data_IF_432789943874
#
_entry.id   IF_432789943874
#
_cell.length_a   1.000
_cell.length_b   1.000
_cell.length_c   1.000
_cell.angle_alpha   90.00
_cell.angle_beta   90.00
_cell.angle_gamma   90.00
#
_symmetry.space_group_name_H-M   'P 1'
#
loop_
_entity.id
_entity.type
_entity.pdbx_description
1 polymer ?
#
# COMPACT_ATOMS: atom_id res chain seq x y z
N UNK A 1 -29.54 16.24 -55.01
CA UNK A 1 -30.59 16.32 -54.34
C UNK A 1 -30.78 16.62 -52.94
N UNK A 2 -30.60 17.93 -52.72
CA UNK A 2 -30.63 18.71 -51.78
C UNK A 2 -31.52 18.42 -50.43
N UNK A 3 -31.13 17.57 -49.11
CA UNK A 3 -31.82 17.55 -48.12
C UNK A 3 -32.69 18.36 -47.73
N UNK A 4 -34.01 18.47 -47.71
CA UNK A 4 -35.08 19.46 -47.47
C UNK A 4 -35.15 20.10 -46.22
N UNK A 5 -34.34 21.29 -45.62
CA UNK A 5 -34.52 22.03 -44.86
C UNK A 5 -35.87 21.77 -43.87
N UNK A 6 -36.49 21.09 -43.16
CA UNK A 6 -37.37 20.85 -42.10
C UNK A 6 -37.45 22.73 -41.30
N UNK A 7 -38.37 22.51 -41.84
CA UNK A 7 -38.68 24.40 -40.94
C UNK A 7 -39.46 23.78 -39.95
N UNK A 8 -38.60 24.64 -38.78
CA UNK A 8 -39.43 24.39 -37.56
C UNK A 8 -40.01 25.54 -37.21
N UNK A 9 -41.13 25.22 -36.89
CA UNK A 9 -42.95 26.05 -36.81
C UNK A 9 -42.89 26.35 -35.09
N UNK A 10 -42.58 25.34 -34.27
CA UNK A 10 -42.68 25.21 -32.84
C UNK A 10 -41.80 25.54 -32.42
N UNK A 11 -40.97 25.82 -32.82
CA UNK A 11 -39.93 27.22 -31.71
C UNK A 11 -39.03 26.06 -30.80
N UNK A 12 -39.42 24.47 -30.28
CA UNK A 12 -39.18 23.67 -29.77
C UNK A 12 -37.08 23.28 -29.59
N UNK A 13 -36.98 23.54 -31.21
CA UNK A 13 -35.33 23.92 -30.73
C UNK A 13 -35.12 24.81 -30.20
N UNK A 14 -35.62 25.84 -30.02
CA UNK A 14 -34.98 26.96 -28.98
C UNK A 14 -35.15 26.71 -27.45
N UNK A 15 -36.11 25.67 -27.46
CA UNK A 15 -36.59 25.82 -25.79
C UNK A 15 -36.06 24.47 -25.50
N UNK A 16 -35.19 23.77 -26.32
CA UNK A 16 -34.33 22.24 -26.18
C UNK A 16 -32.52 22.36 -26.35
N UNK A 17 -32.50 23.77 -26.61
CA UNK A 17 -31.09 24.05 -26.32
C UNK A 17 -31.05 24.49 -25.38
N UNK A 18 -30.25 23.41 -24.51
CA UNK A 18 -29.49 24.02 -22.94
C UNK A 18 -28.89 25.50 -23.51
N UNK A 19 -29.31 26.31 -23.20
CA UNK A 19 -28.52 27.58 -23.79
C UNK A 19 -27.29 27.53 -22.40
N UNK A 20 -26.22 27.18 -22.39
CA UNK A 20 -25.63 27.03 -21.54
C UNK A 20 -24.12 28.31 -22.18
N UNK A 21 -24.60 29.23 -21.83
CA UNK A 21 -23.99 30.84 -21.85
C UNK A 21 -23.26 31.01 -20.99
N UNK A 22 -22.35 29.77 -20.95
CA UNK A 22 -20.99 29.76 -19.62
C UNK A 22 -20.28 30.97 -20.16
N UNK A 23 -20.83 32.05 -19.55
CA UNK A 23 -19.72 32.88 -19.13
C UNK A 23 -18.76 32.48 -18.01
N UNK A 24 -17.34 31.85 -19.08
CA UNK A 24 -16.06 31.40 -17.89
C UNK A 24 -16.39 32.28 -16.55
N UNK A 25 -16.36 30.83 -15.62
CA UNK A 25 -16.23 31.94 -14.22
C UNK A 25 -14.88 33.27 -14.21
N UNK A 26 -15.15 33.88 -13.23
CA UNK A 26 -13.76 35.11 -13.09
C UNK A 26 -12.87 34.26 -12.34
N UNK A 27 -13.03 33.42 -12.26
CA UNK A 27 -11.82 32.69 -10.83
C UNK A 27 -10.86 32.00 -12.59
N UNK A 28 -11.62 32.15 -13.56
CA UNK A 28 -10.33 31.65 -14.98
C UNK A 28 -9.63 33.24 -15.69
N UNK A 29 -10.42 33.99 -15.24
CA UNK A 29 -9.74 35.65 -15.65
C UNK A 29 -8.12 35.65 -14.89
N UNK A 30 -7.66 36.16 -15.10
CA UNK A 30 -6.14 36.60 -14.67
C UNK A 30 -6.54 37.77 -13.62
N UNK A 31 -6.17 37.26 -12.63
CA UNK A 31 -6.93 38.33 -11.24
C UNK A 31 -6.05 39.41 -11.43
N UNK A 32 -6.63 40.56 -11.28
CA UNK A 32 -6.61 42.42 -12.16
C UNK A 32 -5.37 42.04 -10.52
N UNK A 33 -4.14 43.04 -10.82
CA UNK A 33 -3.59 43.65 -9.77
C UNK A 33 -4.10 44.84 -9.55
N UNK A 34 -3.80 44.49 -8.04
CA UNK A 34 -4.47 46.14 -7.35
C UNK A 34 -3.63 47.31 -7.43
N UNK A 35 -4.00 48.62 -7.12
CA UNK A 35 -3.49 49.69 -7.86
C UNK A 35 -1.77 49.93 -7.23
N UNK A 36 -1.87 49.04 -5.42
CA UNK A 36 -0.82 49.18 -5.20
C UNK A 36 0.73 47.98 -5.90
N UNK A 37 -0.06 46.77 -6.20
CA UNK A 37 0.31 45.73 -6.81
C UNK A 37 0.74 46.25 -8.25
N UNK A 38 0.32 47.22 -8.86
CA UNK A 38 0.65 47.41 -10.31
C UNK A 38 1.97 49.03 -10.20
N UNK A 39 2.14 49.17 -8.41
CA UNK A 39 3.61 49.90 -9.02
C UNK A 39 4.92 48.91 -8.34
N UNK A 40 4.90 47.99 -8.37
CA UNK A 40 6.00 47.42 -8.22
C UNK A 40 6.70 46.99 -9.18
N UNK A 41 8.19 46.84 -9.39
CA UNK A 41 9.16 46.72 -10.59
C UNK A 41 8.76 45.29 -11.54
N UNK A 42 9.40 45.52 -12.25
CA UNK A 42 8.73 45.01 -13.64
C UNK A 42 8.77 43.37 -12.97
N UNK A 43 10.21 43.01 -12.61
CA UNK A 43 10.50 41.72 -12.03
C UNK A 43 9.53 41.12 -11.10
N UNK A 44 8.93 41.72 -10.26
CA UNK A 44 8.19 41.65 -9.21
C UNK A 44 6.95 41.56 -9.67
N UNK A 45 6.28 42.18 -10.54
CA UNK A 45 5.06 42.51 -10.98
C UNK A 45 4.97 40.84 -12.41
N UNK A 46 6.33 40.50 -12.38
CA UNK A 46 6.10 39.28 -13.61
C UNK A 46 5.97 37.78 -12.31
N UNK A 47 6.26 38.12 -11.23
CA UNK A 47 6.52 37.28 -10.03
C UNK A 47 5.21 37.22 -9.60
N UNK A 48 4.51 38.16 -9.58
CA UNK A 48 3.08 38.15 -8.64
C UNK A 48 2.10 37.81 -9.76
N UNK A 49 2.10 38.30 -10.93
CA UNK A 49 1.34 37.95 -12.31
C UNK A 49 1.18 36.27 -12.37
N UNK A 50 2.60 35.74 -11.91
CA UNK A 50 2.88 34.28 -11.87
C UNK A 50 2.36 33.70 -10.88
N UNK A 51 2.49 34.16 -9.81
CA UNK A 51 1.74 33.55 -8.74
C UNK A 51 0.34 33.62 -8.32
N UNK A 52 -0.37 34.82 -9.16
CA UNK A 52 -1.88 34.85 -9.08
C UNK A 52 -2.55 34.43 -10.25
N UNK A 53 -1.73 33.16 -11.10
CA UNK A 53 -2.34 33.15 -12.09
C UNK A 53 -2.90 31.50 -11.53
N UNK A 54 -4.74 31.50 -12.22
CA UNK A 54 -5.34 30.09 -11.99
C UNK A 54 -4.29 29.11 -11.89
N UNK A 55 -3.71 28.47 -11.23
CA UNK A 55 -3.39 27.40 -11.08
C UNK A 55 -3.89 25.89 -11.19
N UNK A 56 -4.45 25.88 -12.65
CA UNK A 56 -5.21 24.70 -13.07
C UNK A 56 -4.31 22.96 -12.92
N UNK A 57 -4.84 22.85 -11.83
CA UNK A 57 -3.89 21.38 -11.43
C UNK A 57 -4.51 20.47 -12.38
N UNK A 58 -5.79 20.53 -12.79
CA UNK A 58 -6.19 19.05 -12.93
C UNK A 58 -7.02 19.46 -14.46
N UNK A 59 -6.09 20.09 -15.14
CA UNK A 59 -6.61 20.28 -16.70
C UNK A 59 -7.42 19.59 -17.61
N UNK A 60 -6.51 18.52 -17.41
CA UNK A 60 -6.46 16.81 -18.01
C UNK A 60 -7.38 16.24 -17.62
N UNK A 61 -8.11 16.01 -16.55
CA UNK A 61 -8.74 15.51 -15.68
C UNK A 61 -8.39 15.11 -14.25
N UNK A 62 -9.00 14.86 -13.62
CA UNK A 62 -8.72 14.31 -12.42
C UNK A 62 -7.77 12.95 -11.94
N UNK A 63 -8.05 11.68 -13.01
CA UNK A 63 -7.34 10.26 -13.04
C UNK A 63 -5.51 10.56 -12.65
N UNK A 64 -4.87 11.91 -13.70
CA UNK A 64 -3.48 11.81 -13.50
C UNK A 64 -2.75 12.61 -12.62
N UNK A 65 -4.16 12.87 -11.84
CA UNK A 65 -3.35 13.74 -10.39
C UNK A 65 -4.28 13.19 -9.39
N UNK A 66 -4.77 11.77 -9.47
CA UNK A 66 -5.18 11.69 -8.00
C UNK A 66 -4.58 11.79 -6.68
N UNK A 67 -3.54 11.36 -7.22
CA UNK A 67 -2.42 11.08 -6.08
C UNK A 67 -2.03 12.74 -5.25
N UNK A 68 -2.02 13.59 -5.85
CA UNK A 68 -2.08 15.14 -5.60
C UNK A 68 -3.17 15.31 -4.90
N UNK A 69 -4.44 15.37 -5.05
CA UNK A 69 -6.02 15.25 -4.14
C UNK A 69 -5.88 14.45 -3.30
N UNK A 70 -5.58 12.94 -3.49
CA UNK A 70 -5.31 12.28 -1.99
C UNK A 70 -4.31 12.80 -1.17
N UNK A 71 -2.95 13.39 -1.07
CA UNK A 71 -2.55 14.21 -0.63
C UNK A 71 -3.41 14.98 0.16
N UNK A 72 -3.88 16.39 -0.98
CA UNK A 72 -4.75 17.66 -0.12
C UNK A 72 -5.71 17.40 0.44
N UNK A 73 -6.73 16.15 -0.23
CA UNK A 73 -7.75 15.80 0.56
C UNK A 73 -6.87 15.36 2.24
N UNK A 74 -6.31 14.15 2.41
CA UNK A 74 -5.92 14.22 3.51
C UNK A 74 -5.31 15.05 4.85
N UNK A 75 -4.75 16.07 4.16
CA UNK A 75 -4.09 17.15 5.08
C UNK A 75 -5.50 17.71 5.36
N UNK A 76 -6.18 18.38 4.29
CA UNK A 76 -7.40 19.27 4.73
C UNK A 76 -8.07 18.48 6.09
N UNK A 77 -8.79 17.07 5.89
CA UNK A 77 -9.37 16.57 6.54
C UNK A 77 -8.50 15.87 7.97
N UNK A 78 -7.22 16.15 7.88
CA UNK A 78 -6.36 15.90 8.75
C UNK A 78 -6.35 14.31 9.01
N UNK A 79 -6.58 13.27 7.83
CA UNK A 79 -6.70 12.04 7.92
C UNK A 79 -5.34 11.15 7.67
N UNK A 80 -5.18 11.22 9.07
CA UNK A 80 -3.64 10.77 9.03
C UNK A 80 -3.46 8.90 9.27
N UNK A 81 -3.02 8.56 9.19
CA UNK A 81 -2.95 6.62 9.33
C UNK A 81 -2.70 6.82 10.58
N UNK A 82 -3.09 6.17 11.67
CA UNK A 82 -2.11 5.36 13.43
C UNK A 82 -2.04 4.70 13.18
N UNK A 83 -0.37 4.83 13.32
CA UNK A 83 0.45 3.78 13.29
C UNK A 83 0.93 3.06 15.17
N UNK A 84 0.19 2.00 15.22
CA UNK A 84 0.77 2.02 16.97
C UNK A 84 1.31 0.51 17.02
N UNK A 85 2.66 -0.02 17.89
CA UNK A 85 3.60 -0.56 17.89
C UNK A 85 3.20 -1.10 19.42
N UNK A 86 2.61 -2.67 20.20
CA UNK A 86 1.82 -2.61 21.17
C UNK A 86 2.96 -3.49 21.66
N UNK A 87 3.65 -3.56 22.46
CA UNK A 87 4.79 -4.32 23.19
C UNK A 87 4.93 -4.16 24.62
N UNK A 88 5.59 -5.50 25.18
CA UNK A 88 5.67 -5.47 26.66
C UNK A 88 6.01 -6.66 27.15
N UNK A 89 6.36 -7.33 28.04
CA UNK A 89 6.76 -8.70 29.04
C UNK A 89 5.69 -9.42 28.85
N UNK A 90 5.40 -11.10 28.65
CA UNK A 90 4.54 -11.90 28.68
C UNK A 90 3.10 -11.40 29.80
N UNK A 91 2.42 -11.46 29.73
CA UNK A 91 1.31 -11.86 30.66
C UNK A 91 0.73 -10.30 31.64
N UNK A 92 1.25 -9.30 30.19
CA UNK A 92 1.09 -7.79 30.53
C UNK A 92 -0.61 -7.49 29.95
N UNK A 93 -0.96 -8.28 29.63
CA UNK A 93 -2.46 -8.09 28.80
C UNK A 93 -2.61 -7.05 27.36
N UNK A 94 -1.25 -7.16 26.81
CA UNK A 94 -0.74 -6.47 25.90
C UNK A 94 -1.96 -6.61 24.37
N UNK A 95 -2.01 -7.85 24.59
CA UNK A 95 -3.46 -8.75 23.44
C UNK A 95 -4.32 -7.72 23.31
N UNK A 96 -4.94 -7.88 24.86
CA UNK A 96 -6.61 -7.52 25.28
C UNK A 96 -6.37 -6.03 24.64
N UNK A 97 -5.22 -5.46 25.16
CA UNK A 97 -5.31 -3.73 25.08
C UNK A 97 -5.44 -3.98 23.46
N UNK A 98 -4.85 -3.87 22.33
CA UNK A 98 -4.51 -4.20 21.24
C UNK A 98 -6.22 -4.59 20.30
N UNK A 99 -6.62 -5.16 21.06
CA UNK A 99 -7.90 -6.13 20.53
C UNK A 99 -8.77 -4.48 20.79
N UNK A 100 -8.34 -4.00 21.82
CA UNK A 100 -10.26 -2.56 22.23
C UNK A 100 -9.22 -1.36 21.16
N UNK A 101 -7.99 -1.48 21.21
CA UNK A 101 -7.71 -0.21 20.46
C UNK A 101 -8.10 -0.44 19.07
N UNK A 102 -7.61 -1.54 18.21
CA UNK A 102 -8.25 -1.94 17.34
C UNK A 102 -9.98 -2.06 17.06
N UNK A 103 -10.64 -2.52 17.76
CA UNK A 103 -12.52 -2.23 17.89
C UNK A 103 -12.69 -0.58 18.13
N UNK A 104 -12.32 0.76 18.75
CA UNK A 104 -11.99 1.67 19.12
C UNK A 104 -12.03 2.71 17.75
N UNK A 105 -10.71 2.71 17.61
CA UNK A 105 -10.24 2.92 16.03
C UNK A 105 -10.81 2.73 14.70
N UNK A 106 -11.08 1.56 15.15
CA UNK A 106 -11.62 0.71 13.54
C UNK A 106 -10.35 0.03 13.05
N UNK A 107 -9.28 -0.41 13.66
CA UNK A 107 -7.35 -0.65 12.72
C UNK A 107 -7.38 -1.75 12.72
N UNK A 108 -6.78 -2.07 11.62
CA UNK A 108 -6.53 -3.48 11.82
C UNK A 108 -5.22 -3.90 12.46
N UNK A 109 -5.85 -4.97 13.50
CA UNK A 109 -4.25 -5.35 14.31
C UNK A 109 -3.71 -6.66 13.66
N UNK A 110 -2.37 -6.65 13.11
CA UNK A 110 -1.22 -7.29 12.94
C UNK A 110 -1.20 -7.82 13.71
N UNK A 111 -0.98 -9.34 13.85
CA UNK A 111 -0.24 -10.29 15.33
C UNK A 111 0.52 -11.53 13.89
N UNK A 112 1.57 -12.36 14.64
CA UNK A 112 2.03 -12.73 14.03
C UNK A 112 0.75 -14.28 13.83
N UNK A 113 0.17 -15.09 14.14
CA UNK A 113 -0.21 -16.07 13.47
C UNK A 113 -1.07 -15.48 12.37
N UNK A 114 -2.02 -14.72 12.39
CA UNK A 114 -2.56 -14.13 11.28
C UNK A 114 -1.14 -13.78 10.02
N UNK A 115 0.16 -13.38 10.40
CA UNK A 115 1.16 -13.54 9.21
C UNK A 115 1.59 -15.29 9.08
N UNK A 116 1.52 -16.12 9.77
CA UNK A 116 1.51 -17.31 9.77
C UNK A 116 0.70 -17.91 8.87
N UNK A 117 -0.63 -17.67 9.09
CA UNK A 117 -1.97 -18.41 8.24
C UNK A 117 -1.88 -17.65 7.00
N UNK A 118 -1.25 -16.40 6.64
CA UNK A 118 -1.39 -15.83 5.11
C UNK A 118 0.01 -16.45 4.29
N UNK A 119 0.93 -16.75 5.26
CA UNK A 119 2.08 -17.65 4.56
C UNK A 119 1.46 -19.10 3.97
N UNK A 120 0.30 -19.92 4.94
CA UNK A 120 0.33 -20.39 4.54
C UNK A 120 -0.86 -20.74 3.26
N UNK A 121 -2.07 -19.67 3.46
CA UNK A 121 -2.64 -19.30 2.84
C UNK A 121 -1.79 -19.12 0.89
N UNK A 122 -1.38 -18.32 1.33
CA UNK A 122 0.12 -18.18 -0.04
C UNK A 122 0.33 -18.95 -0.75
N UNK A 123 1.23 -20.25 0.16
CA UNK A 123 1.25 -21.35 -0.25
C UNK A 123 0.79 -22.76 -0.53
N UNK A 124 -0.70 -22.49 -0.33
CA UNK A 124 -1.67 -23.45 -0.52
C UNK A 124 -2.51 -22.40 -2.58
N UNK A 125 -1.85 -21.74 -2.41
CA UNK A 125 -2.27 -21.34 -3.99
C UNK A 125 -1.70 -21.92 -5.14
N UNK A 126 -2.69 -22.43 -6.04
CA UNK A 126 -2.05 -23.36 -7.51
C UNK A 126 -0.65 -22.53 -8.18
N UNK A 127 0.02 -23.07 -8.55
CA UNK A 127 1.17 -22.34 -9.63
C UNK A 127 0.26 -21.44 -11.04
N UNK A 128 -0.83 -21.71 -11.52
CA UNK A 128 -1.00 -21.54 -12.15
C UNK A 128 -1.95 -19.84 -11.45
N UNK A 129 -2.19 -19.97 -10.69
CA UNK A 129 -2.71 -19.19 -10.31
C UNK A 129 -2.12 -17.68 -9.37
N UNK A 130 -0.84 -18.43 -8.96
CA UNK A 130 -0.03 -17.62 -8.32
C UNK A 130 0.85 -16.91 -9.34
N UNK A 131 1.14 -17.63 -10.44
CA UNK A 131 1.72 -16.44 -11.65
C UNK A 131 3.15 -16.00 -11.21
N UNK A 132 3.83 -15.14 -11.50
CA UNK A 132 5.12 -14.99 -11.62
C UNK A 132 5.13 -14.07 -10.11
N UNK A 133 4.19 -14.35 -9.14
CA UNK A 133 4.49 -13.64 -7.78
C UNK A 133 5.44 -14.09 -6.92
N UNK A 134 6.64 -13.72 -7.57
CA UNK A 134 8.19 -14.27 -6.57
C UNK A 134 7.57 -14.97 -4.98
N UNK A 135 7.12 -13.84 -3.95
CA UNK A 135 7.26 -14.01 -2.65
C UNK A 135 5.99 -15.27 -2.52
N UNK A 136 4.95 -15.64 -3.37
CA UNK A 136 4.22 -16.86 -3.13
C UNK A 136 5.00 -17.93 -3.74
N UNK A 137 5.77 -18.11 -4.70
CA UNK A 137 6.47 -19.47 -4.62
C UNK A 137 7.53 -19.59 -3.58
N UNK A 138 8.43 -18.21 -3.20
CA UNK A 138 9.39 -18.28 -2.21
C UNK A 138 8.56 -19.20 -0.46
N UNK A 139 7.53 -19.02 -0.74
CA UNK A 139 6.24 -19.29 0.57
C UNK A 139 6.34 -20.66 0.27
N UNK A 140 5.72 -21.35 -0.97
CA UNK A 140 5.88 -22.90 -1.45
C UNK A 140 7.19 -23.83 -0.96
N UNK A 141 8.54 -23.05 -1.84
CA UNK A 141 9.44 -23.58 -1.47
C UNK A 141 10.03 -23.87 -0.01
N UNK A 142 10.24 -23.03 0.54
CA UNK A 142 10.48 -22.69 1.76
C UNK A 142 9.51 -23.67 2.39
N UNK A 143 8.18 -23.81 2.41
CA UNK A 143 7.78 -24.29 3.41
C UNK A 143 7.45 -26.41 3.10
N UNK A 144 8.02 -26.58 1.86
CA UNK A 144 8.03 -28.19 1.55
C UNK A 144 9.02 -28.12 1.82
N UNK A 145 10.27 -27.44 2.05
CA UNK A 145 12.23 -27.91 2.39
C UNK A 145 11.73 -27.94 4.04
N UNK A 146 10.81 -27.41 4.70
CA UNK A 146 11.14 -27.90 6.19
C UNK A 146 10.21 -29.12 6.37
N UNK A 147 8.97 -28.86 5.35
CA UNK A 147 8.22 -30.39 5.63
C UNK A 147 9.00 -31.50 5.40
N UNK A 148 9.72 -31.63 4.20
CA UNK A 148 10.71 -32.94 4.42
C UNK A 148 11.53 -32.62 4.73
N UNK A 149 12.50 -31.83 5.66
CA UNK A 149 13.50 -31.91 7.05
C UNK A 149 13.10 -32.70 7.96
N UNK A 150 11.58 -32.35 8.49
CA UNK A 150 10.95 -32.73 9.45
C UNK A 150 10.39 -34.35 9.37
N UNK A 151 10.03 -34.31 8.15
CA UNK A 151 9.57 -36.15 7.90
C UNK A 151 11.24 -36.54 7.60
N UNK A 152 12.02 -36.35 7.39
CA UNK A 152 13.54 -36.70 7.44
C UNK A 152 13.84 -37.09 8.70
N UNK A 153 13.92 -35.81 9.63
CA UNK A 153 14.41 -35.96 11.21
C UNK A 153 13.33 -36.93 12.07
N UNK A 154 12.22 -37.40 11.72
CA UNK A 154 10.83 -38.36 11.98
C UNK A 154 11.48 -39.73 11.84
N UNK A 155 12.01 -39.93 10.24
CA UNK A 155 12.37 -41.08 10.23
C UNK A 155 13.83 -41.45 10.55
N UNK A 156 15.09 -40.38 10.89
CA UNK A 156 15.95 -40.90 11.29
C UNK A 156 15.37 -41.69 12.63
N UNK A 157 14.65 -40.54 13.71
CA UNK A 157 14.41 -40.94 14.97
C UNK A 157 13.45 -42.69 15.00
N UNK A 158 13.24 -42.82 13.66
CA UNK A 158 12.26 -44.46 13.61
C UNK A 158 13.66 -45.32 13.68
N UNK A 159 14.51 -45.24 12.49
CA UNK A 159 15.70 -45.71 12.01
C UNK A 159 16.06 -46.68 13.27
N UNK A 160 16.55 -45.56 14.73
CA UNK A 160 16.36 -45.91 15.45
C UNK A 160 15.93 -46.52 16.50
N UNK A 161 14.80 -46.27 16.54
CA UNK A 161 13.65 -47.12 17.24
C UNK A 161 13.22 -48.86 16.74
N UNK A 162 13.20 -50.01 17.61
CA UNK A 162 12.95 -51.16 17.12
C UNK A 162 10.92 -50.93 16.41
N UNK A 163 10.98 -51.11 15.29
CA UNK A 163 9.98 -51.08 14.37
C UNK A 163 8.75 -51.95 14.67
N UNK A 164 7.33 -51.05 15.31
CA UNK A 164 6.11 -51.97 15.59
C UNK A 164 5.33 -52.95 15.25
N UNK A 165 4.71 -54.04 15.64
CA UNK A 165 4.39 -55.23 14.38
C UNK A 165 3.39 -54.39 13.81
N UNK A 166 2.96 -53.59 13.99
CA UNK A 166 1.56 -53.22 12.80
C UNK A 166 2.33 -51.91 12.02
N UNK A 167 3.44 -51.65 11.63
CA UNK A 167 3.82 -51.12 11.59
C UNK A 167 4.05 -48.80 11.88
N UNK A 168 4.72 -48.58 11.29
CA UNK A 168 4.59 -46.97 11.89
C UNK A 168 3.56 -45.80 11.06
N UNK A 169 2.80 -45.30 11.90
CA UNK A 169 1.61 -44.49 11.40
C UNK A 169 2.15 -43.50 9.99
N UNK A 170 1.92 -43.29 9.51
CA UNK A 170 1.70 -41.96 8.02
C UNK A 170 2.02 -40.61 8.83
N UNK A 171 2.93 -40.35 8.37
CA UNK A 171 3.73 -38.45 8.97
C UNK A 171 2.67 -37.81 8.36
N UNK A 172 1.97 -37.34 9.04
CA UNK A 172 1.00 -36.07 8.58
C UNK A 172 1.57 -34.98 9.66
N UNK A 173 2.44 -33.95 8.84
CA UNK A 173 2.64 -32.96 9.83
C UNK A 173 1.32 -31.83 9.73
N UNK A 174 1.45 -31.52 10.64
CA UNK A 174 0.21 -30.37 10.82
C UNK A 174 1.02 -29.06 10.81
N UNK A 175 0.03 -28.26 9.83
CA UNK A 175 0.74 -26.47 9.53
C UNK A 175 1.30 -25.94 10.83
N UNK A 176 0.34 -26.40 12.06
CA UNK A 176 0.28 -25.61 13.19
C UNK A 176 1.86 -25.97 14.23
N UNK A 177 2.71 -27.28 13.23
CA UNK A 177 3.78 -27.65 13.76
C UNK A 177 5.26 -27.15 13.11
N UNK A 178 4.93 -26.29 12.30
CA UNK A 178 5.75 -25.87 11.19
C UNK A 178 6.35 -24.45 11.73
N UNK A 179 7.59 -24.35 12.40
CA UNK A 179 8.30 -22.68 12.39
C UNK A 179 8.56 -22.44 11.09
N UNK A 180 7.20 -21.46 10.31
CA UNK A 180 7.70 -20.35 9.43
C UNK A 180 9.16 -19.49 9.58
N UNK A 181 9.96 -19.66 8.69
CA UNK A 181 11.13 -18.71 8.47
C UNK A 181 11.00 -16.91 8.87
N UNK A 182 11.30 -16.23 9.81
CA UNK A 182 11.06 -15.21 9.97
C UNK A 182 11.66 -14.06 8.64
N UNK A 183 12.26 -14.28 8.17
CA UNK A 183 12.64 -13.90 6.37
C UNK A 183 11.39 -13.46 5.56
N UNK A 184 10.58 -14.90 5.57
CA UNK A 184 9.06 -14.45 5.21
C UNK A 184 7.89 -14.13 5.44
N UNK A 185 7.97 -14.43 6.96
CA UNK A 185 7.33 -13.41 7.82
C UNK A 185 7.54 -11.67 7.96
N UNK A 186 8.93 -11.34 7.24
CA UNK A 186 8.98 -9.94 7.63
C UNK A 186 8.46 -9.58 5.82
N UNK A 187 8.56 -10.33 4.79
CA UNK A 187 7.93 -9.77 3.28
C UNK A 187 5.89 -10.18 3.36
N UNK A 188 6.17 -10.86 3.80
CA UNK A 188 4.36 -11.17 4.37
C UNK A 188 3.88 -10.13 5.10
N UNK A 189 4.91 -9.54 6.02
CA UNK A 189 4.37 -7.92 7.16
C UNK A 189 4.29 -7.11 6.08
N UNK A 190 5.27 -6.84 5.12
CA UNK A 190 5.28 -5.27 4.51
C UNK A 190 4.04 -5.65 3.70
N UNK A 191 3.96 -6.76 3.04
CA UNK A 191 2.33 -7.03 2.07
C UNK A 191 1.45 -6.23 2.24
N UNK A 192 0.96 -7.05 3.81
CA UNK A 192 0.16 -6.67 4.36
C UNK A 192 0.19 -5.39 5.20
N UNK A 193 1.08 -4.81 5.28
CA UNK A 193 1.42 -2.99 5.78
C UNK A 193 0.88 -2.06 4.46
N UNK A 194 1.45 -2.85 3.04
CA UNK A 194 0.82 -2.25 2.19
C UNK A 194 -0.76 -2.21 1.36
N UNK A 195 -1.48 -3.22 2.59
CA UNK A 195 -2.88 -3.46 2.16
C UNK A 195 -3.84 -1.96 1.97
N UNK A 196 -4.57 -1.66 1.15
CA UNK A 196 -5.43 -0.18 1.34
C UNK A 196 -5.89 -0.09 2.86
N UNK A 197 -6.15 -1.17 3.38
CA UNK A 197 -6.84 -0.99 4.75
C UNK A 197 -5.44 -0.24 5.97
N UNK A 198 -4.46 -0.68 5.46
CA UNK A 198 -3.63 -0.56 6.56
C UNK A 198 -2.98 0.70 5.97
N UNK A 199 -2.96 0.81 4.70
CA UNK A 199 -2.86 2.28 4.45
C UNK A 199 -2.96 3.89 5.05
N UNK A 200 -4.59 3.39 4.64
CA UNK A 200 -5.76 4.46 4.71
C UNK A 200 -6.45 4.36 6.32
N UNK A 201 -6.38 3.36 7.18
CA UNK A 201 -7.03 3.80 8.55
C UNK A 201 -5.66 3.27 9.36
N UNK A 202 -4.46 2.88 9.10
CA UNK A 202 -2.96 2.81 9.91
C UNK A 202 -3.24 1.42 10.42
N UNK A 203 -2.54 0.97 11.39
CA UNK A 203 -2.42 -0.87 11.80
C UNK A 203 -2.03 -0.71 13.27
N UNK A 204 -2.08 -1.50 13.99
CA UNK A 204 -1.32 -2.06 14.82
C UNK A 204 -0.95 -3.58 14.60
N UNK A 205 0.85 -3.07 15.27
CA UNK A 205 1.55 -4.23 15.94
C UNK A 205 1.42 -4.99 17.04
N UNK A 206 1.29 -6.41 16.71
CA UNK A 206 1.32 -7.22 18.69
C UNK A 206 2.44 -7.40 18.75
N UNK A 207 3.48 -7.20 19.43
CA UNK A 207 4.23 -7.90 19.82
C UNK A 207 5.27 -8.62 18.63
N UNK A 208 5.47 -7.75 16.97
CA UNK A 208 5.93 -8.27 15.85
C UNK A 208 6.46 -7.10 15.47
N UNK A 209 7.34 -6.81 14.78
CA UNK A 209 8.52 -7.26 14.88
C UNK A 209 9.32 -7.47 16.25
N UNK A 210 10.17 -8.43 16.67
CA UNK A 210 10.76 -8.83 18.29
C UNK A 210 12.02 -8.29 18.33
N UNK A 211 12.75 -8.84 16.90
CA UNK A 211 14.35 -8.55 16.51
C UNK A 211 14.76 -7.49 16.12
N UNK A 212 15.84 -6.75 16.36
CA UNK A 212 16.27 -5.11 15.45
C UNK A 212 16.35 -5.49 14.40
N UNK A 213 16.94 -6.30 13.74
CA UNK A 213 17.64 -6.80 12.27
C UNK A 213 15.81 -7.65 11.20
N UNK A 214 14.93 -7.52 12.45
CA UNK A 214 13.86 -7.82 11.58
C UNK A 214 13.15 -6.45 11.24
N UNK A 215 12.80 -5.77 12.76
CA UNK A 215 12.23 -4.14 12.29
C UNK A 215 13.13 -4.02 11.42
N UNK A 216 14.27 -3.63 11.35
CA UNK A 216 15.54 -2.76 10.38
C UNK A 216 14.51 -3.78 8.64
N UNK A 217 14.42 -4.86 8.43
CA UNK A 217 14.22 -5.48 7.35
C UNK A 217 12.28 -4.81 6.93
N UNK A 218 11.39 -5.04 8.64
CA UNK A 218 10.42 -4.58 7.95
C UNK A 218 9.85 -3.24 7.44
N UNK A 219 10.31 -2.18 7.97
CA UNK A 219 10.17 -0.78 7.96
C UNK A 219 11.03 0.23 7.63
N UNK A 220 12.47 -0.10 7.36
CA UNK A 220 13.65 0.48 6.81
C UNK A 220 13.59 0.41 5.34
N UNK A 221 12.82 1.18 4.88
CA UNK A 221 13.56 1.09 3.22
C UNK A 221 14.64 1.60 2.82
N UNK A 222 15.66 0.64 2.31
CA UNK A 222 16.97 1.08 1.66
C UNK A 222 16.73 2.49 1.42
N UNK A 223 17.58 3.10 1.62
CA UNK A 223 17.71 4.60 0.45
C UNK A 223 18.14 3.77 -0.91
N UNK A 224 17.30 4.11 -1.64
CA UNK A 224 18.02 3.64 -2.86
C UNK A 224 19.47 4.09 -3.00
N UNK A 225 20.16 3.08 -3.38
CA UNK A 225 22.01 2.94 -3.47
C UNK A 225 21.90 3.84 -4.25
N UNK A 226 22.53 5.20 -4.11
CA UNK A 226 22.90 6.28 -5.33
C UNK A 226 24.35 4.93 -6.17
N UNK A 227 24.06 4.55 -7.73
CA UNK A 227 25.42 4.53 -7.84
C UNK A 227 26.66 5.38 -7.87
N UNK A 228 27.55 5.48 -6.89
CA UNK A 228 28.93 5.27 -6.46
C UNK A 228 29.60 4.94 -8.03
N UNK A 229 29.33 5.02 -8.80
CA UNK A 229 29.63 4.89 -10.61
C UNK A 229 29.83 5.54 -10.99
N UNK A 230 29.76 7.28 -11.37
CA UNK A 230 29.90 8.02 -12.17
C UNK A 230 30.72 9.29 -11.77
N UNK A 231 31.99 9.61 -11.06
CA UNK A 231 32.83 10.50 -10.99
C UNK A 231 34.46 10.47 -10.64
N UNK A 232 34.44 9.23 -11.62
CA UNK A 232 36.05 9.67 -11.66
C UNK A 232 36.36 9.53 -13.53
N UNK A 233 36.55 10.94 -13.89
CA UNK A 233 37.07 11.20 -15.72
C UNK A 233 36.41 12.68 -15.26
N UNK A 234 37.19 13.52 -14.79
CA UNK A 234 37.76 14.89 -15.37
C UNK A 234 38.29 15.87 -13.87
N UNK A 235 39.19 16.53 -14.18
CA UNK A 235 39.94 17.68 -13.65
C UNK A 235 41.09 16.59 -12.29
N UNK A 236 42.16 16.58 -12.66
CA UNK A 236 43.73 17.19 -12.93
C UNK A 236 44.72 16.09 -13.30
#
# INVERSE_FOLDING_TARGET
MEANAVTDKNGWKEQLTINLRMKASEAFKQVALTEKEAELDEEELEELKKQKRFNWHCRFGLRLKIRMLETEFNEFRGLKPVKIFVTGPPASGKTYYAEQLARYYNIPRVHVSQLVEEVFRMAAIDEEAAGEDKLTNDCRTKLEEIKAAMEEAINEKRADMEEPEDGWPEIIIKDSEIRVPDDLLYEVLKLKLGENDCRNRGYILDSYPRVYKGAQRAFLMKPPKQNEEDEDDDDQ
#
